data_IF_550430194957
#
_entry.id   IF_550430194957
#
_cell.length_a   1.000
_cell.length_b   1.000
_cell.length_c   1.000
_cell.angle_alpha   90.00
_cell.angle_beta   90.00
_cell.angle_gamma   90.00
#
_symmetry.space_group_name_H-M   'P 1'
#
loop_
_entity.id
_entity.type
_entity.pdbx_description
1 polymer ?
#
# COMPACT_ATOMS: atom_id res chain seq x y z
N UNK A 1 -56.70 -6.34 39.60
CA UNK A 1 -55.55 -6.34 39.21
C UNK A 1 -54.34 -6.27 40.55
N UNK A 2 -53.21 -6.84 40.70
CA UNK A 2 -52.31 -7.12 41.18
C UNK A 2 -51.27 -6.10 41.14
N UNK A 3 -51.73 -4.18 41.39
CA UNK A 3 -50.55 -3.37 40.84
C UNK A 3 -49.00 -3.73 41.48
N UNK A 4 -49.18 -4.52 42.82
CA UNK A 4 -47.79 -4.88 43.07
C UNK A 4 -46.91 -5.68 42.14
N UNK A 5 -47.77 -6.73 41.56
CA UNK A 5 -47.43 -7.50 40.23
C UNK A 5 -46.41 -6.99 39.18
N UNK A 6 -47.56 -6.13 38.58
CA UNK A 6 -47.40 -5.03 37.50
C UNK A 6 -45.65 -4.36 37.97
N UNK A 7 -45.91 -3.83 39.12
CA UNK A 7 -44.75 -2.81 39.13
C UNK A 7 -43.14 -3.42 39.73
N UNK A 8 -43.50 -4.29 40.09
CA UNK A 8 -42.24 -5.61 39.94
C UNK A 8 -41.88 -6.43 38.84
N UNK A 9 -42.76 -7.06 37.90
CA UNK A 9 -42.48 -6.73 36.69
C UNK A 9 -42.04 -5.85 35.85
N UNK A 10 -42.27 -4.90 35.66
CA UNK A 10 -41.52 -3.53 35.35
C UNK A 10 -40.18 -3.29 35.41
N UNK A 11 -39.88 -3.44 36.67
CA UNK A 11 -38.82 -3.42 37.48
C UNK A 11 -37.77 -3.93 36.71
N UNK A 12 -38.27 -5.53 36.91
CA UNK A 12 -37.14 -6.40 36.51
C UNK A 12 -37.27 -6.62 35.13
N UNK A 13 -37.53 -6.19 33.88
CA UNK A 13 -37.87 -5.98 32.96
C UNK A 13 -36.81 -4.81 32.50
N UNK A 14 -36.83 -3.69 32.76
CA UNK A 14 -36.16 -2.15 32.93
C UNK A 14 -34.75 -2.92 33.66
N UNK A 15 -34.54 -3.48 34.64
CA UNK A 15 -33.35 -3.97 35.23
C UNK A 15 -32.55 -4.79 34.12
N UNK A 16 -33.25 -5.91 33.53
CA UNK A 16 -32.72 -6.52 32.81
C UNK A 16 -32.38 -5.97 31.18
N UNK A 17 -33.12 -5.11 31.14
CA UNK A 17 -32.74 -4.02 29.57
C UNK A 17 -31.42 -3.31 30.20
N UNK A 18 -31.62 -2.44 30.90
CA UNK A 18 -30.59 -1.80 31.43
C UNK A 18 -28.87 -2.61 31.36
N UNK A 19 -29.28 -3.73 32.00
CA UNK A 19 -28.26 -4.27 32.63
C UNK A 19 -27.42 -5.14 31.32
N UNK A 20 -28.32 -4.89 30.13
CA UNK A 20 -27.75 -5.45 28.72
C UNK A 20 -27.30 -4.52 28.03
N UNK A 21 -27.83 -3.58 28.05
CA UNK A 21 -27.13 -2.23 27.38
C UNK A 21 -25.73 -1.97 28.01
N UNK A 22 -25.61 -2.13 29.44
CA UNK A 22 -24.38 -2.04 29.95
C UNK A 22 -23.40 -2.99 30.28
N UNK A 23 -23.82 -4.29 29.79
CA UNK A 23 -22.69 -5.44 29.26
C UNK A 23 -22.36 -4.95 27.81
N UNK A 24 -23.03 -4.96 26.92
CA UNK A 24 -23.21 -5.00 25.47
C UNK A 24 -22.61 -3.59 25.01
N UNK A 25 -22.55 -3.03 26.24
CA UNK A 25 -21.89 -1.27 25.52
C UNK A 25 -20.15 -1.26 25.80
N UNK A 26 -19.78 -2.44 26.13
CA UNK A 26 -18.06 -2.08 26.38
C UNK A 26 -17.83 -3.88 26.11
N UNK A 27 -18.44 -4.46 25.81
CA UNK A 27 -18.49 -6.09 25.61
C UNK A 27 -18.86 -6.96 24.61
N UNK A 28 -18.48 -7.63 23.75
CA UNK A 28 -16.64 -7.86 23.80
C UNK A 28 -16.04 -6.44 23.49
N UNK A 29 -15.14 -6.30 23.83
CA UNK A 29 -13.93 -5.10 22.85
C UNK A 29 -13.80 -5.66 21.54
N UNK A 30 -13.52 -4.98 20.58
CA UNK A 30 -13.20 -5.25 19.48
C UNK A 30 -12.04 -4.88 19.16
N UNK A 31 -11.19 -6.26 18.64
CA UNK A 31 -10.12 -6.32 18.69
C UNK A 31 -9.78 -6.39 16.92
N UNK A 32 -9.05 -5.08 16.17
CA UNK A 32 -8.80 -5.19 14.86
C UNK A 32 -7.66 -6.27 14.47
N UNK A 33 -6.72 -6.13 15.42
CA UNK A 33 -4.91 -7.02 15.35
C UNK A 33 -5.18 -8.08 16.39
N UNK A 34 -4.63 -9.63 16.26
CA UNK A 34 -4.69 -10.31 17.19
C UNK A 34 -3.54 -9.81 18.78
N UNK A 35 -3.48 -9.57 19.73
CA UNK A 35 -2.47 -9.07 21.01
C UNK A 35 -0.88 -8.71 20.99
N UNK A 36 -0.74 -9.66 19.93
CA UNK A 36 0.99 -10.38 20.11
C UNK A 36 1.25 -10.47 18.01
N UNK A 37 0.20 -9.45 17.18
CA UNK A 37 0.40 -9.31 16.23
C UNK A 37 1.15 -7.55 15.92
N UNK A 38 1.76 -7.39 14.45
CA UNK A 38 1.88 -6.34 14.08
C UNK A 38 1.73 -6.26 12.78
N UNK A 39 1.55 -5.08 12.12
CA UNK A 39 1.29 -4.92 10.81
C UNK A 39 2.35 -4.22 9.83
N UNK A 40 2.68 -5.28 8.78
CA UNK A 40 3.68 -4.24 7.61
C UNK A 40 2.48 -3.71 6.18
N UNK A 41 2.78 -2.49 5.98
CA UNK A 41 1.97 -2.10 4.70
C UNK A 41 2.95 -1.44 3.75
N UNK A 42 2.59 -2.25 2.32
CA UNK A 42 3.73 -1.89 1.54
C UNK A 42 2.61 -1.13 0.71
N UNK A 43 2.56 0.44 1.19
CA UNK A 43 2.08 1.41 0.64
C UNK A 43 2.52 2.22 -0.21
N UNK A 44 2.54 2.96 -1.21
CA UNK A 44 3.48 3.86 -1.91
C UNK A 44 2.50 3.81 -3.87
N UNK A 45 2.80 5.43 -4.48
CA UNK A 45 2.46 5.55 -5.90
C UNK A 45 3.59 5.71 -6.44
N UNK A 46 4.25 5.24 -7.61
CA UNK A 46 5.04 5.59 -7.84
C UNK A 46 4.81 5.67 -10.02
N UNK A 47 5.82 6.93 -10.71
CA UNK A 47 5.96 6.36 -11.92
C UNK A 47 7.14 5.85 -12.40
N UNK A 48 6.64 4.35 -12.49
CA UNK A 48 7.38 3.68 -13.64
C UNK A 48 8.99 4.39 -14.40
N UNK A 49 9.93 3.87 -15.01
CA UNK A 49 10.67 4.40 -15.99
C UNK A 49 10.04 5.07 -17.09
N UNK A 50 10.40 5.25 -18.67
CA UNK A 50 10.18 5.63 -19.50
C UNK A 50 10.54 4.18 -20.12
N UNK A 51 8.99 3.86 -20.78
CA UNK A 51 10.03 2.03 -21.83
C UNK A 51 11.19 2.62 -22.98
N UNK A 52 10.21 4.11 -23.75
CA UNK A 52 11.06 4.24 -24.56
C UNK A 52 11.81 5.67 -24.35
N UNK A 53 12.92 5.69 -25.38
CA UNK A 53 14.17 6.64 -25.76
C UNK A 53 13.04 7.64 -26.37
N UNK A 54 13.94 8.97 -25.76
CA UNK A 54 13.85 9.78 -26.43
C UNK A 54 14.61 9.77 -28.08
N UNK A 55 13.59 10.37 -29.37
CA UNK A 55 14.22 10.24 -30.52
C UNK A 55 14.25 11.55 -31.19
N UNK A 56 15.07 11.76 -31.55
CA UNK A 56 14.94 13.63 -32.30
C UNK A 56 15.00 12.94 -33.47
N UNK A 57 13.96 14.12 -34.04
CA UNK A 57 13.44 13.67 -35.15
C UNK A 57 13.99 14.73 -36.00
N UNK A 58 14.14 14.00 -36.91
CA UNK A 58 15.13 15.12 -38.59
C UNK A 58 14.09 15.67 -39.25
N UNK A 59 14.83 16.89 -40.07
CA UNK A 59 13.62 18.25 -40.61
C UNK A 59 13.15 17.41 -41.74
N UNK A 60 13.19 16.61 -42.22
CA UNK A 60 12.54 16.00 -43.41
C UNK A 60 11.15 15.58 -42.78
N UNK A 61 11.18 14.53 -40.92
CA UNK A 61 9.87 14.04 -40.92
C UNK A 61 9.10 15.44 -40.39
N UNK A 62 9.72 16.33 -39.42
CA UNK A 62 9.23 17.33 -39.33
C UNK A 62 8.46 17.87 -40.17
N UNK A 63 8.99 18.15 -41.18
CA UNK A 63 7.83 19.12 -42.42
C UNK A 63 6.88 18.23 -43.18
N UNK A 64 7.09 16.80 -42.53
CA UNK A 64 5.58 15.93 -42.92
C UNK A 64 4.54 16.57 -41.89
N UNK A 65 5.12 16.85 -40.84
CA UNK A 65 3.91 17.63 -39.67
C UNK A 65 3.35 18.97 -39.94
N UNK A 66 2.06 19.40 -39.19
CA UNK A 66 1.68 20.58 -39.18
C UNK A 66 3.10 21.59 -38.24
N UNK A 67 2.98 22.82 -38.55
CA UNK A 67 3.81 23.37 -38.02
C UNK A 67 3.73 23.94 -36.89
N UNK A 68 2.27 23.73 -36.22
CA UNK A 68 1.95 23.89 -34.64
C UNK A 68 2.36 22.59 -34.05
N UNK A 69 3.16 21.54 -34.93
CA UNK A 69 3.06 19.72 -34.20
C UNK A 69 4.55 19.97 -34.61
N UNK A 70 5.15 20.39 -34.88
CA UNK A 70 6.82 20.02 -35.04
C UNK A 70 7.82 20.11 -33.94
N UNK A 71 8.03 19.18 -32.83
CA UNK A 71 8.46 19.03 -31.87
C UNK A 71 9.81 18.09 -32.31
N UNK A 72 10.82 19.11 -32.26
CA UNK A 72 12.41 18.09 -32.11
C UNK A 72 12.79 16.77 -31.76
N UNK A 73 12.28 16.83 -30.37
CA UNK A 73 12.47 15.44 -29.75
C UNK A 73 11.06 14.68 -29.72
N UNK A 74 10.36 13.68 -29.77
CA UNK A 74 9.46 12.30 -29.20
C UNK A 74 10.11 12.22 -28.08
N UNK A 75 9.52 11.85 -27.62
CA UNK A 75 9.50 10.73 -25.98
C UNK A 75 8.04 10.21 -25.84
N UNK A 76 8.32 8.71 -26.22
CA UNK A 76 6.98 7.86 -25.31
C UNK A 76 6.76 8.35 -24.22
N UNK A 77 5.59 8.00 -24.64
CA UNK A 77 4.87 8.58 -22.70
C UNK A 77 4.55 7.13 -22.21
N UNK A 78 4.77 6.05 -22.24
CA UNK A 78 4.35 4.49 -21.56
C UNK A 78 5.75 4.73 -20.50
N UNK A 79 4.77 4.10 -19.51
CA UNK A 79 5.89 3.73 -18.32
C UNK A 79 5.85 2.29 -17.95
N UNK A 80 7.57 2.18 -17.35
CA UNK A 80 7.18 0.58 -17.05
C UNK A 80 6.99 0.22 -15.80
N UNK A 81 5.98 -1.05 -16.45
CA UNK A 81 5.54 -1.68 -14.21
C UNK A 81 6.33 -1.24 -13.09
N UNK A 82 5.81 -1.28 -12.03
CA UNK A 82 6.34 -1.39 -10.78
C UNK A 82 6.12 -2.46 -10.24
N UNK A 83 7.37 -3.42 -9.82
CA UNK A 83 7.15 -4.64 -9.30
C UNK A 83 7.78 -4.49 -7.91
N UNK A 84 7.70 -4.86 -6.87
CA UNK A 84 7.84 -5.04 -5.69
C UNK A 84 8.08 -6.30 -5.13
N UNK A 85 8.95 -7.03 -4.10
CA UNK A 85 9.73 -7.96 -3.17
C UNK A 85 10.05 -7.40 -1.92
N UNK A 86 8.92 -8.25 -1.31
CA UNK A 86 9.45 -8.20 0.65
C UNK A 86 9.60 -9.33 1.11
N UNK A 87 10.70 -10.06 1.73
CA UNK A 87 11.00 -10.63 2.28
C UNK A 87 11.54 -10.28 3.83
N UNK A 88 11.06 -11.08 4.64
CA UNK A 88 10.77 -10.98 5.90
C UNK A 88 11.42 -12.02 6.63
N UNK A 89 12.06 -12.18 7.16
CA UNK A 89 12.98 -13.15 8.24
C UNK A 89 13.57 -13.92 6.72
N UNK A 90 14.13 -13.74 5.57
CA UNK A 90 15.06 -14.29 4.57
C UNK A 90 13.48 -14.98 4.13
N UNK A 91 12.01 -15.18 4.71
CA UNK A 91 10.93 -15.59 3.09
C UNK A 91 10.29 -14.75 2.60
N UNK A 92 10.16 -15.10 1.52
CA UNK A 92 9.71 -13.90 0.47
C UNK A 92 7.86 -14.02 1.26
N UNK A 93 7.21 -12.66 1.92
CA UNK A 93 6.01 -12.52 1.73
C UNK A 93 5.14 -11.89 1.38
N UNK A 94 5.70 -11.21 0.45
CA UNK A 94 5.12 -10.62 -1.11
C UNK A 94 5.92 -10.68 -2.57
N UNK A 95 5.05 -10.63 -3.48
CA UNK A 95 5.33 -10.41 -5.17
C UNK A 95 4.95 -9.97 -5.66
N UNK A 96 4.61 -8.63 -6.02
CA UNK A 96 3.37 -7.94 -6.75
C UNK A 96 4.42 -7.08 -7.33
N UNK A 97 3.03 -6.78 -8.65
CA UNK A 97 3.72 -6.12 -10.28
C UNK A 97 2.39 -5.03 -10.14
N UNK A 98 2.55 -3.83 -10.24
CA UNK A 98 1.40 -2.64 -10.25
C UNK A 98 1.56 -2.25 -11.92
N UNK A 99 0.89 -2.36 -12.80
CA UNK A 99 0.64 -1.51 -13.96
C UNK A 99 0.15 -0.62 -13.84
N UNK A 100 0.69 0.95 -14.83
CA UNK A 100 0.71 1.81 -14.98
C UNK A 100 -0.43 2.29 -15.39
N UNK A 101 -1.33 3.52 -14.59
CA UNK A 101 -2.52 4.03 -15.01
C UNK A 101 -2.92 4.64 -16.27
N UNK A 102 -4.08 4.63 -16.74
CA UNK A 102 -4.23 5.48 -17.71
C UNK A 102 -4.48 4.56 -19.27
N UNK A 103 -5.57 5.61 -19.83
CA UNK A 103 -5.48 4.61 -21.20
C UNK A 103 -3.69 4.59 -22.21
N UNK A 104 -3.76 5.37 -22.11
CA UNK A 104 -2.12 5.55 -22.71
C UNK A 104 -1.16 4.85 -21.49
N UNK A 105 -1.16 4.23 -20.32
CA UNK A 105 0.03 3.62 -19.56
C UNK A 105 0.47 4.41 -19.39
N UNK A 106 0.72 5.92 -19.08
CA UNK A 106 1.61 7.07 -18.88
C UNK A 106 1.58 7.78 -17.51
N UNK A 107 0.65 6.79 -17.05
CA UNK A 107 -0.07 7.08 -15.03
C UNK A 107 1.30 6.62 -14.59
N UNK A 108 0.87 6.68 -12.99
CA UNK A 108 1.50 6.28 -11.98
C UNK A 108 0.78 4.66 -11.89
N UNK A 109 1.48 3.91 -11.37
CA UNK A 109 1.56 2.71 -10.93
C UNK A 109 1.26 2.99 -9.47
N UNK A 110 0.11 2.05 -8.79
CA UNK A 110 -0.41 2.33 -7.22
C UNK A 110 0.07 0.96 -6.74
N UNK A 111 1.09 0.58 -5.37
CA UNK A 111 1.02 -0.72 -4.69
C UNK A 111 0.38 -0.58 -3.07
N UNK A 112 -0.33 -1.84 -3.26
CA UNK A 112 -0.77 -1.36 -1.78
C UNK A 112 -1.07 -2.96 -1.23
N UNK A 113 -0.50 -3.55 0.30
CA UNK A 113 -0.80 -4.52 0.48
C UNK A 113 -0.40 -4.40 2.10
N UNK A 114 -1.16 -5.46 2.39
CA UNK A 114 -1.27 -5.03 4.09
C UNK A 114 -0.87 -6.58 4.55
N UNK A 115 0.38 -6.57 5.43
CA UNK A 115 0.55 -7.91 5.73
C UNK A 115 0.80 -8.37 7.51
N UNK A 116 -0.07 -8.95 7.91
CA UNK A 116 0.42 -9.58 9.66
C UNK A 116 1.09 -10.00 9.94
N UNK A 117 1.81 -9.82 10.41
CA UNK A 117 3.37 -10.51 11.31
C UNK A 117 3.45 -10.21 12.79
N UNK A 118 4.13 -11.20 13.32
CA UNK A 118 4.05 -11.25 14.75
C UNK A 118 5.01 -9.82 14.84
N UNK A 119 4.54 -9.59 16.49
CA UNK A 119 5.42 -8.73 17.11
C UNK A 119 6.65 -9.07 17.40
N UNK A 120 7.79 -8.12 17.50
CA UNK A 120 9.01 -8.68 18.01
C UNK A 120 10.29 -7.96 16.52
N UNK A 121 11.19 -8.35 16.67
CA UNK A 121 12.45 -8.24 16.02
C UNK A 121 12.30 -8.89 14.70
N UNK A 122 12.48 -8.29 13.36
CA UNK A 122 12.20 -8.77 12.02
C UNK A 122 13.41 -8.30 10.90
N UNK A 123 13.52 -9.08 10.60
CA UNK A 123 15.03 -8.53 8.97
C UNK A 123 13.81 -8.43 8.09
N UNK A 124 13.72 -7.21 7.66
CA UNK A 124 13.30 -6.59 6.35
C UNK A 124 13.95 -6.55 4.93
N UNK A 125 13.56 -7.23 4.05
CA UNK A 125 14.41 -6.87 2.79
C UNK A 125 13.51 -6.75 1.59
N UNK A 126 13.71 -5.03 1.53
CA UNK A 126 12.21 -4.73 0.33
C UNK A 126 13.35 -4.44 -1.06
N UNK A 127 13.00 -5.04 -2.10
CA UNK A 127 13.12 -5.28 -3.48
C UNK A 127 11.87 -4.41 -4.50
N UNK A 128 12.57 -3.42 -5.30
CA UNK A 128 11.60 -2.73 -5.92
C UNK A 128 12.16 -2.41 -7.34
N UNK A 129 11.51 -2.50 -8.40
CA UNK A 129 11.91 -2.71 -9.91
C UNK A 129 11.34 -1.54 -10.91
N UNK A 130 11.21 -0.60 -10.63
CA UNK A 130 10.46 0.65 -11.76
C UNK A 130 11.08 1.04 -13.33
N UNK A 131 12.09 0.05 -13.66
CA UNK A 131 12.61 0.18 -14.97
C UNK A 131 12.65 -0.98 -15.80
N UNK A 132 12.14 -1.15 -17.13
CA UNK A 132 11.58 -2.08 -17.94
C UNK A 132 13.53 -2.77 -18.31
N UNK A 133 14.25 -2.00 -18.53
CA UNK A 133 15.50 -2.00 -19.31
C UNK A 133 16.33 -2.80 -18.28
N UNK A 134 16.04 -2.83 -16.93
CA UNK A 134 17.05 -3.42 -15.56
C UNK A 134 17.22 -4.42 -15.98
N UNK A 135 18.39 -5.63 -15.82
CA UNK A 135 17.75 -6.57 -15.60
C UNK A 135 17.77 -7.37 -14.12
N UNK A 136 17.50 -6.49 -13.38
CA UNK A 136 17.17 -7.18 -12.13
C UNK A 136 16.05 -6.09 -11.54
N UNK A 137 15.85 -5.95 -9.84
CA UNK A 137 15.50 -4.79 -8.70
C UNK A 137 16.78 -3.72 -8.81
N UNK A 138 16.32 -2.49 -9.33
CA UNK A 138 17.13 -1.70 -9.37
C UNK A 138 17.32 -0.18 -7.98
N UNK A 139 15.85 -0.77 -6.80
CA UNK A 139 16.11 -0.42 -5.73
C UNK A 139 16.08 -1.63 -4.57
N UNK A 140 16.66 -1.55 -3.50
CA UNK A 140 16.95 -2.24 -2.56
C UNK A 140 16.70 -1.53 -1.08
N UNK A 141 16.57 -2.20 -0.16
CA UNK A 141 16.69 -1.81 1.62
C UNK A 141 16.81 -2.76 2.28
N UNK A 142 17.59 -3.21 2.81
CA UNK A 142 17.53 -4.35 4.02
C UNK A 142 17.56 -3.58 5.37
N UNK A 143 17.20 -3.71 6.82
CA UNK A 143 17.00 -3.19 7.85
C UNK A 143 16.60 -3.84 8.79
N UNK A 144 16.98 -4.36 9.84
CA UNK A 144 16.36 -5.03 10.98
C UNK A 144 15.49 -4.16 11.76
N UNK A 145 14.18 -4.41 12.30
CA UNK A 145 12.81 -3.14 12.76
C UNK A 145 12.49 -4.20 13.75
N UNK A 146 11.99 -3.67 14.88
CA UNK A 146 11.44 -3.89 16.35
C UNK A 146 9.82 -3.70 15.62
N UNK A 147 9.26 -4.48 15.99
CA UNK A 147 7.96 -4.04 15.81
C UNK A 147 6.91 -4.37 17.47
N UNK A 148 6.44 -3.33 17.76
CA UNK A 148 5.60 -3.89 18.86
C UNK A 148 4.18 -4.35 18.68
N UNK A 149 3.25 -4.71 19.30
CA UNK A 149 2.00 -5.04 19.21
C UNK A 149 0.94 -3.83 18.81
N UNK A 150 0.45 -4.47 17.85
CA UNK A 150 -0.68 -3.24 17.44
C UNK A 150 0.37 -2.35 16.38
N UNK A 151 1.82 -1.97 16.06
CA UNK A 151 2.26 -1.59 15.38
C UNK A 151 2.42 -1.45 14.02
N UNK A 152 2.59 -0.27 13.41
CA UNK A 152 2.02 -0.23 12.13
C UNK A 152 3.66 0.01 11.12
N UNK A 153 4.17 -0.94 10.43
CA UNK A 153 5.49 -0.46 10.09
C UNK A 153 4.65 -0.03 8.04
N UNK A 154 5.23 1.18 7.92
CA UNK A 154 4.78 1.35 6.17
C UNK A 154 6.18 1.53 5.70
N UNK A 155 6.39 0.60 4.67
CA UNK A 155 7.23 0.86 3.60
C UNK A 155 6.62 1.18 2.48
N UNK A 156 7.53 2.53 1.78
CA UNK A 156 6.81 3.38 1.09
C UNK A 156 8.18 3.83 0.08
N UNK A 157 7.82 4.56 -1.25
CA UNK A 157 9.48 4.62 -2.17
C UNK A 157 9.50 6.21 -2.42
N UNK A 158 10.20 6.91 -1.75
CA UNK A 158 10.90 8.46 -1.87
C UNK A 158 11.34 8.51 -3.62
N UNK A 159 10.32 8.80 -4.40
CA UNK A 159 11.20 9.18 -5.49
C UNK A 159 11.57 10.65 -6.11
N UNK A 160 11.80 11.73 -5.26
CA UNK A 160 12.79 12.15 -5.15
C UNK A 160 14.44 12.09 -4.21
N UNK A 161 14.45 11.08 -3.42
CA UNK A 161 14.89 10.92 -3.73
C UNK A 161 15.91 9.21 -3.80
N UNK A 162 14.85 8.37 -4.30
CA UNK A 162 15.47 7.15 -4.97
C UNK A 162 15.57 6.11 -4.19
N UNK A 163 14.74 6.39 -3.37
CA UNK A 163 15.12 5.53 -1.74
C UNK A 163 13.77 4.68 -1.62
N UNK A 164 14.26 3.44 -0.64
CA UNK A 164 12.61 2.83 -0.20
C UNK A 164 12.55 3.41 1.37
N UNK A 165 11.90 4.31 1.67
CA UNK A 165 11.52 4.26 2.61
C UNK A 165 11.10 3.42 4.16
N UNK A 166 11.43 3.52 5.61
CA UNK A 166 10.65 2.68 6.29
C UNK A 166 10.33 3.51 7.92
N UNK A 167 8.76 3.43 7.73
CA UNK A 167 8.32 4.85 8.66
C UNK A 167 7.12 3.90 9.51
#
# INVERSE_FOLDING_TARGET
>A
MNRLGQWSGQLLLYAAFAATLAVFSHWPNYQHLAPDRAVIKVSFTHQGQRLGDCTVQTPAELAKLPPNMRAPTRCPRERAPVSVELDLDGVLVLRQTALPSGLSRDGAAAVYQRIEVAAGQHRIAVRLKDDAHSVGFNYHREAVVTLRPAEILVIDFDPAHHQITLQ
#
